data_IF_725412043409
#
_entry.id   IF_725412043409
#
_cell.length_a   1.000
_cell.length_b   1.000
_cell.length_c   1.000
_cell.angle_alpha   90.00
_cell.angle_beta   90.00
_cell.angle_gamma   90.00
#
_symmetry.space_group_name_H-M   'P 1'
#
loop_
_entity.id
_entity.type
_entity.pdbx_description
1 polymer ?
#
# COMPACT_ATOMS: atom_id res chain seq x y z
N UNK A 1 -74.22 -67.38 27.04
CA UNK A 1 -73.75 -67.84 26.06
C UNK A 1 -73.88 -66.53 25.21
N UNK A 2 -75.01 -65.82 25.28
CA UNK A 2 -74.91 -64.67 24.08
C UNK A 2 -74.24 -63.61 24.11
N UNK A 3 -73.27 -63.52 25.45
CA UNK A 3 -72.51 -62.12 25.40
C UNK A 3 -71.12 -62.52 25.16
N UNK A 4 -70.45 -63.41 24.52
CA UNK A 4 -69.59 -64.29 24.35
C UNK A 4 -69.21 -64.10 22.59
N UNK A 5 -70.62 -64.06 22.05
CA UNK A 5 -70.33 -64.48 20.73
C UNK A 5 -70.64 -62.73 20.14
N UNK A 6 -71.25 -62.02 20.85
CA UNK A 6 -70.60 -60.07 20.39
C UNK A 6 -69.23 -60.30 20.27
N UNK A 7 -68.43 -60.71 21.44
CA UNK A 7 -67.39 -59.97 21.47
C UNK A 7 -66.43 -60.52 20.24
N UNK A 8 -66.79 -62.13 19.87
CA UNK A 8 -66.00 -62.38 18.80
C UNK A 8 -66.34 -61.84 17.77
N UNK A 9 -67.89 -61.22 17.61
CA UNK A 9 -67.95 -60.46 16.36
C UNK A 9 -67.22 -59.46 16.03
N UNK A 10 -67.05 -58.36 17.10
CA UNK A 10 -66.74 -57.46 18.06
C UNK A 10 -65.16 -57.25 17.32
N UNK A 11 -64.72 -58.87 17.27
CA UNK A 11 -62.98 -58.62 17.30
C UNK A 11 -62.86 -59.20 16.14
N UNK A 12 -63.80 -59.97 15.57
CA UNK A 12 -63.67 -60.35 13.87
C UNK A 12 -63.11 -59.12 12.97
N UNK A 13 -64.43 -58.46 13.17
CA UNK A 13 -64.70 -56.90 12.86
C UNK A 13 -63.62 -55.85 12.46
N UNK A 14 -63.11 -55.85 14.20
CA UNK A 14 -62.08 -55.36 13.94
C UNK A 14 -60.55 -55.55 13.45
N UNK A 15 -60.61 -57.07 13.55
CA UNK A 15 -59.54 -57.76 12.53
C UNK A 15 -59.87 -57.36 10.91
N UNK A 16 -60.64 -57.52 10.43
CA UNK A 16 -61.08 -57.00 8.97
C UNK A 16 -60.88 -55.60 8.41
N UNK A 17 -61.42 -54.85 9.59
CA UNK A 17 -60.97 -53.52 9.62
C UNK A 17 -59.40 -53.20 9.24
N UNK A 18 -58.74 -53.38 10.77
CA UNK A 18 -57.28 -53.67 10.73
C UNK A 18 -56.50 -54.28 8.91
N UNK A 19 -57.13 -55.17 8.60
CA UNK A 19 -56.68 -56.35 7.47
C UNK A 19 -57.23 -55.47 5.93
N UNK A 20 -58.41 -54.51 6.25
CA UNK A 20 -58.58 -53.63 5.03
C UNK A 20 -58.00 -52.61 5.01
N UNK A 21 -57.66 -51.85 6.37
CA UNK A 21 -56.62 -50.78 6.19
C UNK A 21 -55.25 -50.69 6.07
N UNK A 22 -54.92 -52.28 6.42
CA UNK A 22 -53.49 -52.99 5.77
C UNK A 22 -53.32 -52.75 4.35
N UNK A 23 -54.61 -53.50 3.90
CA UNK A 23 -54.45 -53.60 2.52
C UNK A 23 -54.42 -52.10 1.75
N UNK A 24 -54.94 -51.49 1.90
CA UNK A 24 -55.56 -49.93 1.48
C UNK A 24 -53.80 -49.20 1.62
N UNK A 25 -53.46 -49.69 2.67
CA UNK A 25 -51.76 -48.68 3.15
C UNK A 25 -50.79 -49.53 2.03
N UNK A 26 -50.95 -50.95 2.16
CA UNK A 26 -50.35 -51.62 1.59
C UNK A 26 -50.02 -51.39 -0.28
N UNK A 27 -51.16 -50.97 -0.52
CA UNK A 27 -51.86 -50.25 -2.09
C UNK A 27 -51.08 -48.71 -2.38
N UNK A 28 -50.99 -47.89 -1.40
CA UNK A 28 -50.79 -46.55 -1.22
C UNK A 28 -49.07 -46.92 -1.14
N UNK A 29 -48.90 -47.44 -0.53
CA UNK A 29 -47.39 -47.85 -0.26
C UNK A 29 -47.04 -48.06 -1.64
N UNK A 30 -47.31 -49.35 -2.61
CA UNK A 30 -46.79 -49.63 -3.60
C UNK A 30 -46.35 -48.39 -4.96
N UNK A 31 -47.71 -47.28 -4.67
CA UNK A 31 -47.98 -46.67 -5.59
C UNK A 31 -46.96 -45.57 -5.70
N UNK A 32 -47.07 -44.91 -4.32
CA UNK A 32 -45.59 -44.28 -4.19
C UNK A 32 -44.49 -44.70 -4.62
N UNK A 33 -44.18 -46.14 -4.40
CA UNK A 33 -43.00 -46.55 -4.85
C UNK A 33 -42.78 -46.55 -6.06
N UNK A 34 -43.79 -46.52 -6.81
CA UNK A 34 -43.65 -46.56 -8.51
C UNK A 34 -43.34 -45.72 -8.89
N UNK A 35 -44.09 -44.64 -8.49
CA UNK A 35 -44.18 -43.13 -8.77
C UNK A 35 -42.56 -42.68 -8.43
N UNK A 36 -42.17 -43.26 -6.84
CA UNK A 36 -40.25 -42.95 -7.00
C UNK A 36 -39.46 -43.42 -7.69
N UNK A 37 -39.77 -44.56 -8.31
CA UNK A 37 -38.95 -45.03 -9.64
C UNK A 37 -38.98 -44.45 -10.05
N UNK A 38 -40.29 -43.90 -11.07
CA UNK A 38 -40.20 -43.06 -12.42
C UNK A 38 -39.03 -42.03 -11.97
N UNK A 39 -39.33 -41.17 -10.98
CA UNK A 39 -38.21 -39.79 -10.82
C UNK A 39 -37.32 -40.27 -10.79
N UNK A 40 -36.89 -41.43 -9.77
CA UNK A 40 -34.99 -41.59 -10.30
C UNK A 40 -34.88 -42.16 -11.23
N UNK A 41 -35.81 -42.82 -12.55
CA UNK A 41 -35.52 -42.88 -13.93
C UNK A 41 -35.21 -41.71 -14.98
N UNK A 42 -36.43 -40.68 -14.04
CA UNK A 42 -35.98 -39.23 -14.81
C UNK A 42 -34.96 -38.29 -13.87
N UNK A 43 -34.56 -38.52 -13.28
CA UNK A 43 -33.20 -38.33 -12.52
C UNK A 43 -33.95 -36.87 -11.85
N UNK A 44 -34.89 -37.04 -10.99
CA UNK A 44 -35.60 -36.16 -9.98
C UNK A 44 -35.23 -36.90 -8.72
N UNK A 45 -34.05 -36.89 -8.09
CA UNK A 45 -33.81 -37.29 -7.09
C UNK A 45 -34.39 -37.05 -5.89
N UNK A 46 -34.81 -35.60 -5.73
CA UNK A 46 -35.42 -34.44 -4.98
C UNK A 46 -37.05 -35.17 -4.39
N UNK A 47 -37.51 -35.40 -6.09
CA UNK A 47 -38.89 -36.10 -6.32
C UNK A 47 -38.91 -37.42 -5.48
N UNK A 48 -38.42 -38.36 -6.44
CA UNK A 48 -37.92 -39.89 -5.95
C UNK A 48 -37.78 -39.57 -4.01
N UNK A 49 -37.02 -39.00 -3.04
CA UNK A 49 -36.59 -39.23 -1.69
C UNK A 49 -38.22 -38.70 -1.01
N UNK A 50 -38.89 -37.64 -1.95
CA UNK A 50 -40.41 -37.25 -1.23
C UNK A 50 -41.25 -38.35 -1.37
N UNK A 51 -41.24 -39.41 -2.17
CA UNK A 51 -42.14 -40.48 -2.73
C UNK A 51 -41.64 -41.62 -1.86
N UNK A 52 -40.43 -41.97 -1.90
CA UNK A 52 -39.49 -42.77 -1.12
C UNK A 52 -40.30 -42.85 0.58
N UNK A 53 -39.78 -41.72 1.44
CA UNK A 53 -40.57 -41.36 2.52
C UNK A 53 -42.14 -41.84 2.63
N UNK A 54 -43.01 -41.44 1.60
CA UNK A 54 -44.58 -41.54 1.89
C UNK A 54 -44.46 -43.15 1.83
N UNK A 55 -43.93 -44.13 0.76
CA UNK A 55 -44.09 -44.92 0.81
C UNK A 55 -43.51 -45.73 2.22
N UNK A 56 -42.43 -45.08 3.05
CA UNK A 56 -41.76 -46.15 4.01
C UNK A 56 -40.78 -46.52 3.74
N UNK A 57 -40.34 -45.99 2.79
CA UNK A 57 -39.11 -47.14 2.39
C UNK A 57 -37.66 -45.96 2.39
N UNK A 58 -37.14 -45.61 3.64
CA UNK A 58 -36.17 -45.10 4.21
C UNK A 58 -35.21 -45.21 3.09
N UNK A 59 -34.68 -46.64 3.00
CA UNK A 59 -32.93 -47.21 2.37
C UNK A 59 -33.27 -46.47 0.70
N UNK A 60 -33.98 -46.34 0.26
CA UNK A 60 -34.18 -46.18 -1.09
C UNK A 60 -34.24 -43.99 -1.07
N UNK A 61 -35.01 -43.87 0.06
CA UNK A 61 -34.77 -42.51 0.18
C UNK A 61 -33.67 -42.07 0.06
N UNK A 62 -32.70 -42.66 1.42
CA UNK A 62 -31.12 -42.38 1.86
C UNK A 62 -30.70 -42.27 0.27
N UNK A 63 -30.65 -43.54 -0.79
CA UNK A 63 -30.06 -43.56 -1.90
C UNK A 63 -29.98 -42.51 -2.58
N UNK A 64 -31.22 -42.21 -2.79
CA UNK A 64 -31.37 -40.86 -3.76
C UNK A 64 -30.75 -39.80 -2.50
N UNK A 65 -30.82 -39.58 -1.62
CA UNK A 65 -30.33 -38.15 -0.76
C UNK A 65 -28.19 -38.35 -0.84
N UNK A 66 -28.50 -39.66 -1.21
CA UNK A 66 -26.70 -39.89 -2.09
C UNK A 66 -26.42 -39.29 -3.02
N UNK A 67 -27.51 -39.92 -3.80
CA UNK A 67 -27.06 -39.20 -5.52
C UNK A 67 -27.35 -37.75 -5.55
N UNK A 68 -28.37 -37.36 -4.69
CA UNK A 68 -27.82 -35.66 -4.93
C UNK A 68 -26.71 -34.87 -4.58
N UNK A 69 -26.15 -35.31 -3.56
CA UNK A 69 -24.87 -34.87 -2.79
C UNK A 69 -23.64 -35.14 -3.94
N UNK A 70 -23.63 -36.94 -4.76
CA UNK A 70 -23.17 -36.83 -5.72
C UNK A 70 -23.18 -35.89 -6.77
N UNK A 71 -24.25 -35.45 -7.01
CA UNK A 71 -24.45 -34.56 -8.41
C UNK A 71 -24.05 -33.08 -7.65
N UNK A 72 -24.07 -32.50 -6.91
CA UNK A 72 -23.98 -31.22 -6.41
C UNK A 72 -22.69 -31.67 -6.43
N UNK A 73 -21.68 -32.43 -5.94
CA UNK A 73 -20.42 -32.62 -5.85
C UNK A 73 -19.77 -32.45 -6.95
N UNK A 74 -20.40 -33.13 -8.20
CA UNK A 74 -20.46 -33.21 -9.94
C UNK A 74 -20.03 -31.70 -10.12
N UNK A 75 -20.91 -30.84 -9.95
CA UNK A 75 -21.83 -29.85 -10.42
C UNK A 75 -20.79 -28.88 -9.99
N UNK A 76 -20.45 -28.80 -8.35
CA UNK A 76 -19.36 -27.73 -7.88
C UNK A 76 -18.20 -28.06 -8.50
N UNK A 77 -17.78 -29.35 -9.08
CA UNK A 77 -16.38 -29.37 -9.55
C UNK A 77 -16.25 -28.71 -10.95
N UNK A 78 -17.38 -28.76 -11.38
CA UNK A 78 -17.41 -28.14 -12.99
C UNK A 78 -17.24 -26.85 -12.82
N UNK A 79 -18.08 -26.11 -11.72
CA UNK A 79 -18.01 -24.76 -11.47
C UNK A 79 -16.32 -23.87 -11.28
N UNK A 80 -15.86 -25.52 -10.71
CA UNK A 80 -14.46 -24.93 -10.65
C UNK A 80 -13.59 -24.90 -11.66
N UNK A 81 -13.77 -25.98 -12.16
CA UNK A 81 -13.11 -25.79 -13.66
C UNK A 81 -13.44 -25.32 -14.94
N UNK A 82 -14.75 -24.68 -14.67
CA UNK A 82 -14.82 -23.37 -15.91
C UNK A 82 -14.62 -22.23 -15.09
N UNK A 83 -13.59 -21.78 -13.55
CA UNK A 83 -13.24 -20.78 -13.20
C UNK A 83 -14.24 -20.12 -12.54
N UNK A 84 -15.70 -20.49 -12.52
CA UNK A 84 -16.86 -19.90 -10.95
C UNK A 84 -16.28 -20.17 -9.85
N UNK A 85 -15.32 -19.52 -9.35
CA UNK A 85 -15.06 -20.19 -7.82
C UNK A 85 -16.02 -19.95 -7.39
N UNK A 86 -16.36 -18.72 -7.36
CA UNK A 86 -17.78 -18.28 -6.27
C UNK A 86 -18.91 -19.45 -6.33
N UNK A 87 -19.31 -19.47 -7.09
CA UNK A 87 -20.54 -20.81 -7.32
C UNK A 87 -19.89 -22.02 -6.88
N UNK A 88 -18.78 -22.64 -7.14
CA UNK A 88 -18.15 -23.67 -6.68
C UNK A 88 -18.04 -23.86 -5.22
N UNK A 89 -17.27 -22.88 -4.48
CA UNK A 89 -17.33 -22.56 -3.48
C UNK A 89 -18.41 -22.58 -2.58
N UNK A 90 -19.61 -21.73 -2.76
CA UNK A 90 -20.90 -22.04 -2.36
C UNK A 90 -21.22 -23.43 -2.06
N UNK A 91 -21.02 -23.95 -3.07
CA UNK A 91 -21.74 -25.33 -3.58
C UNK A 91 -20.83 -26.29 -2.28
N UNK A 92 -19.79 -26.29 -2.49
CA UNK A 92 -19.21 -27.53 -1.83
C UNK A 92 -19.18 -26.99 -0.23
N UNK A 93 -19.46 -25.28 0.41
CA UNK A 93 -19.96 -25.18 1.91
C UNK A 93 -21.17 -25.88 1.89
N UNK A 94 -21.69 -25.88 1.25
CA UNK A 94 -23.57 -26.65 1.22
C UNK A 94 -23.41 -28.24 1.73
N UNK A 95 -21.80 -28.76 0.93
CA UNK A 95 -22.04 -30.25 0.85
C UNK A 95 -21.10 -30.34 2.28
N UNK A 96 -20.51 -29.75 2.91
CA UNK A 96 -19.84 -29.94 3.89
C UNK A 96 -18.97 -31.11 3.95
N UNK A 97 -18.94 -31.55 5.00
CA UNK A 97 -17.92 -32.92 5.09
C UNK A 97 -18.39 -34.06 3.64
N UNK A 98 -18.72 -33.48 3.09
CA UNK A 98 -18.98 -34.63 2.09
C UNK A 98 -17.88 -34.95 1.52
N UNK A 99 -16.84 -36.26 0.82
CA UNK A 99 -15.89 -36.27 0.60
C UNK A 99 -14.84 -35.26 1.14
N UNK A 100 -14.41 -34.65 -0.33
CA UNK A 100 -13.38 -34.13 0.20
C UNK A 100 -13.84 -32.07 0.07
N UNK A 101 -14.85 -32.25 -0.14
CA UNK A 101 -15.73 -31.14 -0.57
C UNK A 101 -15.24 -29.79 0.32
N UNK A 102 -14.76 -30.08 1.94
CA UNK A 102 -14.28 -28.68 2.77
C UNK A 102 -13.03 -28.31 2.16
N UNK A 103 -12.01 -29.44 1.61
CA UNK A 103 -10.42 -28.86 1.30
C UNK A 103 -10.95 -28.00 -0.04
N UNK A 104 -11.93 -28.55 -0.93
CA UNK A 104 -12.04 -28.08 -2.44
C UNK A 104 -12.88 -26.87 -1.82
N UNK A 105 -13.25 -26.31 -0.95
CA UNK A 105 -14.18 -24.75 -0.69
C UNK A 105 -13.00 -24.26 -0.16
N UNK A 106 -11.80 -24.39 0.70
CA UNK A 106 -10.60 -23.79 1.28
C UNK A 106 -9.88 -22.97 -0.40
N UNK A 107 -10.03 -24.31 -1.10
CA UNK A 107 -9.21 -24.03 -2.62
C UNK A 107 -9.58 -23.40 -3.74
N UNK A 108 -11.15 -23.06 -3.47
CA UNK A 108 -12.28 -22.54 -4.57
C UNK A 108 -11.94 -20.68 -3.66
N UNK A 109 -11.97 -20.84 -2.38
CA UNK A 109 -11.71 -19.39 -1.40
C UNK A 109 -10.67 -18.98 -2.07
N UNK A 110 -9.35 -19.60 -1.99
CA UNK A 110 -8.15 -19.16 -2.18
C UNK A 110 -8.32 -18.82 -3.97
N UNK A 111 -8.45 -19.53 -5.08
CA UNK A 111 -8.78 -19.05 -6.55
C UNK A 111 -9.52 -17.85 -6.42
N UNK A 112 -10.83 -17.73 -6.15
CA UNK A 112 -11.74 -16.85 -5.73
C UNK A 112 -11.03 -15.41 -5.54
N UNK A 113 -10.04 -15.55 -4.34
CA UNK A 113 -9.24 -13.96 -4.15
C UNK A 113 -8.28 -13.83 -4.77
N UNK A 114 -7.51 -14.87 -5.37
CA UNK A 114 -6.58 -14.56 -6.67
C UNK A 114 -7.41 -13.78 -7.65
N UNK A 115 -8.62 -14.36 -7.99
CA UNK A 115 -9.39 -13.80 -9.19
C UNK A 115 -9.67 -12.43 -8.75
N UNK A 116 -10.52 -12.26 -8.21
CA UNK A 116 -10.91 -10.79 -7.41
C UNK A 116 -9.76 -9.54 -7.05
N UNK A 117 -8.65 -10.55 -7.30
CA UNK A 117 -7.13 -9.37 -7.02
C UNK A 117 -6.64 -9.22 -8.25
N UNK A 118 -7.23 -10.25 -9.18
CA UNK A 118 -6.54 -9.50 -10.26
C UNK A 118 -7.50 -8.93 -11.41
N UNK A 119 -9.06 -8.76 -11.19
CA UNK A 119 -10.16 -7.82 -11.14
C UNK A 119 -10.18 -6.18 -10.73
N UNK A 120 -9.05 -6.21 -9.46
CA UNK A 120 -8.77 -5.24 -8.76
C UNK A 120 -9.77 -4.72 -7.77
N UNK A 121 -10.09 -6.06 -7.55
CA UNK A 121 -11.24 -6.04 -6.11
C UNK A 121 -10.40 -6.52 -4.83
N UNK A 122 -9.40 -5.43 -4.62
CA UNK A 122 -8.67 -5.71 -3.86
C UNK A 122 -8.95 -5.85 -2.26
N UNK A 123 -10.37 -5.31 -1.84
CA UNK A 123 -10.77 -5.45 -0.31
C UNK A 123 -11.69 -6.70 -0.26
N UNK A 124 -12.17 -7.34 -1.08
CA UNK A 124 -13.02 -8.30 -1.40
C UNK A 124 -12.21 -9.67 -1.24
N UNK A 125 -10.68 -9.57 -1.91
CA UNK A 125 -9.89 -10.53 -1.75
C UNK A 125 -9.14 -10.72 -0.68
N UNK A 126 -8.83 -9.54 -0.12
CA UNK A 126 -8.11 -9.50 1.29
C UNK A 126 -9.32 -10.08 2.28
N UNK A 127 -10.31 -9.93 2.24
CA UNK A 127 -11.28 -10.53 3.01
C UNK A 127 -11.12 -11.87 2.87
N UNK A 128 -11.44 -12.41 1.39
CA UNK A 128 -11.45 -14.22 1.32
C UNK A 128 -9.87 -14.47 1.97
N UNK A 129 -8.75 -13.98 1.77
CA UNK A 129 -7.22 -14.31 1.96
C UNK A 129 -7.24 -14.65 3.58
N UNK A 130 -7.88 -13.49 4.22
CA UNK A 130 -8.27 -13.84 5.68
C UNK A 130 -8.84 -14.35 6.26
N UNK A 131 -10.00 -14.73 5.55
CA UNK A 131 -11.42 -16.20 6.09
C UNK A 131 -10.45 -17.25 5.83
N UNK A 132 -9.50 -17.34 5.22
CA UNK A 132 -8.53 -18.90 4.55
C UNK A 132 -7.57 -19.01 5.97
N UNK A 133 -7.32 -18.46 7.18
CA UNK A 133 -6.04 -18.94 7.87
C UNK A 133 -4.99 -19.24 7.71
N UNK A 134 -3.91 -20.46 7.92
CA UNK A 134 -3.19 -21.25 8.03
C UNK A 134 -3.34 -21.80 6.31
N UNK A 135 -4.19 -21.17 5.52
CA UNK A 135 -4.59 -22.28 4.65
C UNK A 135 -2.79 -22.11 3.31
N UNK A 136 -2.18 -23.01 2.18
CA UNK A 136 -1.13 -22.85 1.89
C UNK A 136 -1.03 -22.29 0.77
N UNK A 137 -0.45 -20.59 0.73
CA UNK A 137 -0.01 -19.79 0.20
C UNK A 137 -1.00 -18.41 0.23
N UNK A 138 -1.83 -18.69 1.65
CA UNK A 138 -2.20 -17.40 1.93
C UNK A 138 -1.63 -16.40 2.73
N UNK A 139 -0.39 -16.18 2.89
CA UNK A 139 0.41 -15.17 3.38
C UNK A 139 0.94 -14.81 2.29
N UNK A 140 1.54 -15.27 1.33
CA UNK A 140 1.93 -14.85 0.18
C UNK A 140 0.77 -14.08 -0.69
N UNK A 141 -0.78 -14.81 -0.60
CA UNK A 141 -1.57 -13.83 -1.40
C UNK A 141 -1.78 -12.22 -0.77
N UNK A 142 -1.63 -12.62 0.72
CA UNK A 142 -2.26 -11.38 1.14
C UNK A 142 -1.05 -10.52 1.43
N UNK A 143 0.09 -10.85 1.44
CA UNK A 143 1.01 -9.80 1.25
C UNK A 143 1.42 -9.16 -0.38
N UNK A 144 0.75 -10.02 -1.16
CA UNK A 144 0.39 -9.20 -2.43
C UNK A 144 -0.86 -8.81 -2.77
N UNK A 145 -1.72 -8.59 -1.87
CA UNK A 145 -2.91 -7.82 -1.89
C UNK A 145 -3.05 -6.73 -1.44
N UNK A 146 -1.88 -6.44 -0.12
CA UNK A 146 -1.58 -5.57 1.04
C UNK A 146 -0.62 -4.65 0.12
N UNK A 147 0.16 -4.60 -0.78
CA UNK A 147 1.29 -4.48 -1.14
C UNK A 147 0.75 -3.51 -2.58
N UNK A 148 -0.58 -4.36 -2.97
CA UNK A 148 -1.65 -3.03 -4.66
C UNK A 148 -2.19 -2.30 -3.79
N UNK A 149 -2.70 -2.43 -2.58
CA UNK A 149 -4.01 -1.61 -1.50
C UNK A 149 -2.97 -0.62 -1.21
N UNK A 150 -1.88 -1.22 -0.59
CA UNK A 150 -0.71 0.46 -0.20
C UNK A 150 -0.46 1.20 -1.57
N UNK A 151 -0.22 0.54 -2.22
CA UNK A 151 -0.12 1.94 -3.85
C UNK A 151 -1.40 2.53 -4.13
N UNK A 152 -2.14 1.30 -3.82
CA UNK A 152 -3.20 2.37 -4.52
C UNK A 152 -3.49 3.39 -3.64
N UNK A 153 -3.60 3.11 -2.39
CA UNK A 153 -3.59 4.17 -1.07
C UNK A 153 -2.81 6.00 -1.70
N UNK A 154 -1.43 5.44 -2.13
CA UNK A 154 -0.73 6.03 -2.51
C UNK A 154 -0.97 7.04 -3.45
N UNK A 155 -1.48 6.09 -4.65
CA UNK A 155 -2.07 7.19 -5.94
C UNK A 155 -3.07 7.24 -5.32
N UNK A 156 -4.23 7.28 -4.48
CA UNK A 156 -5.31 8.39 -4.21
C UNK A 156 -4.56 9.69 -3.38
N UNK A 157 -3.58 9.30 -2.60
CA UNK A 157 -3.33 10.49 -1.54
C UNK A 157 -2.31 11.51 -2.63
N UNK A 158 -1.60 11.42 -4.35
CA UNK A 158 -0.97 12.03 -4.76
C UNK A 158 -1.52 12.54 -5.53
N UNK A 159 -3.36 11.99 -5.70
CA UNK A 159 -4.02 12.57 -6.78
C UNK A 159 -5.10 13.54 -5.80
N UNK A 160 -4.97 13.72 -4.55
CA UNK A 160 -5.86 14.74 -3.89
C UNK A 160 -7.20 14.00 -3.07
N UNK A 161 -6.85 12.57 -3.28
CA UNK A 161 -8.20 11.68 -2.89
C UNK A 161 -7.84 11.27 -1.36
N UNK A 162 -7.70 11.95 -0.47
CA UNK A 162 -7.02 11.94 0.69
C UNK A 162 -8.08 11.11 1.80
N UNK A 163 -9.82 11.04 1.30
CA UNK A 163 -10.70 10.29 2.24
C UNK A 163 -10.60 8.70 1.90
N UNK A 164 -10.13 8.67 0.36
CA UNK A 164 -10.10 7.21 -0.23
C UNK A 164 -8.66 6.82 0.09
N UNK A 165 -7.55 7.15 0.26
CA UNK A 165 -6.27 6.99 0.82
C UNK A 165 -6.73 6.91 2.32
N UNK A 166 -6.67 7.36 3.03
CA UNK A 166 -7.05 7.12 4.58
C UNK A 166 -7.58 5.92 4.99
N UNK A 167 -9.04 5.28 3.82
CA UNK A 167 -9.51 4.58 4.53
C UNK A 167 -8.72 3.43 4.01
N UNK A 168 -7.96 3.44 2.82
CA UNK A 168 -7.10 2.11 2.42
C UNK A 168 -6.00 2.01 3.21
N UNK A 169 -5.50 3.12 3.98
CA UNK A 169 -4.43 2.74 5.03
C UNK A 169 -4.88 2.29 6.29
N UNK A 170 -6.07 2.66 6.49
CA UNK A 170 -6.81 2.20 8.16
C UNK A 170 -6.84 0.67 7.50
N UNK A 171 -7.37 0.07 6.57
CA UNK A 171 -7.37 -1.41 6.08
C UNK A 171 -6.54 -2.01 6.49
N UNK A 172 -5.19 -1.65 5.83
CA UNK A 172 -4.13 -1.94 6.08
C UNK A 172 -3.37 -2.57 7.11
N UNK A 173 -3.42 -1.18 8.60
CA UNK A 173 -2.95 -1.54 10.19
C UNK A 173 -1.94 -1.74 9.90
N UNK A 174 -0.84 -2.53 10.49
CA UNK A 174 0.38 -2.20 10.79
C UNK A 174 1.42 -2.90 9.57
N UNK A 175 0.46 -2.85 8.28
CA UNK A 175 1.73 -3.49 6.62
C UNK A 175 2.34 -1.92 6.57
N UNK A 176 3.56 -2.20 6.45
CA UNK A 176 4.57 -1.36 6.33
C UNK A 176 4.66 0.20 6.59
N UNK A 177 4.54 1.22 6.41
CA UNK A 177 3.93 2.25 6.77
C UNK A 177 2.92 3.24 7.14
N UNK A 178 1.81 1.84 6.52
CA UNK A 178 0.14 2.72 6.70
C UNK A 178 -0.13 3.30 7.98
N UNK A 179 0.22 3.06 8.97
CA UNK A 179 -0.43 3.91 9.95
C UNK A 179 0.41 5.10 10.06
N UNK A 180 1.62 5.39 9.38
CA UNK A 180 2.20 6.65 9.68
C UNK A 180 1.91 7.52 8.70
N UNK A 181 1.44 7.11 7.03
CA UNK A 181 0.40 7.63 6.36
C UNK A 181 -0.58 8.12 6.64
N UNK A 182 -1.79 6.71 7.08
CA UNK A 182 -2.87 7.11 7.34
C UNK A 182 -3.18 8.55 8.58
N UNK A 183 -2.18 8.29 9.29
CA UNK A 183 -2.12 10.08 10.07
C UNK A 183 -1.79 10.83 9.48
N UNK A 184 -0.57 10.97 8.88
CA UNK A 184 0.08 12.01 8.15
C UNK A 184 -0.67 12.84 6.78
N UNK A 185 -1.83 11.88 6.27
CA UNK A 185 -2.65 11.86 5.69
C UNK A 185 -4.44 12.28 6.11
N UNK A 186 -5.05 11.83 6.98
CA UNK A 186 -5.48 12.69 7.67
C UNK A 186 -5.37 13.99 7.96
N UNK A 187 -4.15 14.24 8.70
CA UNK A 187 -3.62 15.66 8.88
C UNK A 187 -3.71 16.67 7.69
N UNK A 188 -3.08 16.08 6.67
CA UNK A 188 -3.57 17.08 5.17
C UNK A 188 -4.91 16.92 4.74
N UNK A 189 -6.05 16.24 5.29
CA UNK A 189 -7.26 16.33 5.03
C UNK A 189 -8.04 17.17 6.16
N UNK A 190 -7.45 17.50 7.03
CA UNK A 190 -8.00 18.85 8.19
C UNK A 190 -7.78 19.86 7.49
N UNK A 191 -6.30 20.02 7.35
CA UNK A 191 -5.84 21.37 6.63
C UNK A 191 -6.55 21.52 4.99
N UNK A 192 -6.46 20.57 4.13
CA UNK A 192 -7.75 20.98 2.87
C UNK A 192 -9.13 21.14 3.11
N UNK A 193 -9.49 21.09 4.12
CA UNK A 193 -10.92 21.25 4.79
C UNK A 193 -10.85 22.35 5.38
N UNK A 194 -9.83 22.95 6.16
CA UNK A 194 -9.72 23.97 7.02
C UNK A 194 -9.97 25.62 5.99
N UNK A 195 -11.31 25.69 5.98
CA UNK A 195 -11.45 26.96 5.33
C UNK A 195 -11.26 28.89 6.02
N UNK A 196 -10.83 28.00 6.99
CA UNK A 196 -10.36 29.45 8.36
C UNK A 196 -9.08 29.37 8.53
N UNK A 197 -8.40 28.67 7.94
CA UNK A 197 -6.56 28.75 7.67
C UNK A 197 -6.39 29.85 6.69
N UNK A 198 -5.38 30.35 7.42
CA UNK A 198 -4.95 31.55 6.61
C UNK A 198 -4.10 30.89 5.20
N UNK A 199 -3.93 31.02 4.01
CA UNK A 199 -3.59 30.23 2.38
C UNK A 199 -2.32 30.58 2.39
N UNK A 200 -1.33 29.95 2.62
CA UNK A 200 0.00 29.72 2.14
C UNK A 200 0.25 30.92 1.20
N UNK A 201 -0.28 30.53 -0.07
CA UNK A 201 -0.47 31.10 -1.12
C UNK A 201 -1.16 32.52 -1.39
N UNK A 202 -1.21 33.46 -0.12
CA UNK A 202 -2.31 34.73 -0.39
C UNK A 202 -1.45 35.45 -1.02
N UNK A 203 -1.49 36.55 -1.34
CA UNK A 203 -1.24 38.03 -2.54
C UNK A 203 -0.04 38.24 -1.33
N UNK A 204 -0.07 38.42 0.40
CA UNK A 204 0.51 38.92 1.20
C UNK A 204 1.43 38.23 1.61
N UNK A 205 1.95 36.90 1.48
CA UNK A 205 3.03 35.96 1.36
C UNK A 205 4.11 35.63 -0.04
N UNK A 206 3.87 36.10 -1.04
CA UNK A 206 4.02 35.98 -2.16
C UNK A 206 5.62 37.14 -2.57
N UNK A 207 6.83 36.43 -2.57
CA UNK A 207 7.87 36.34 -2.55
C UNK A 207 8.10 37.79 -4.21
N UNK A 208 8.23 38.67 -4.12
CA UNK A 208 8.59 39.59 -5.22
C UNK A 208 10.00 38.90 -5.95
N UNK A 209 9.69 38.54 -7.13
CA UNK A 209 11.12 38.32 -7.90
C UNK A 209 10.78 38.72 -9.25
N UNK A 210 11.77 39.09 -10.08
CA UNK A 210 12.08 39.65 -11.53
C UNK A 210 12.35 38.35 -12.54
N UNK A 211 12.22 36.82 -11.71
CA UNK A 211 12.20 35.97 -12.84
C UNK A 211 10.75 35.46 -12.82
N UNK A 212 9.51 36.01 -12.17
CA UNK A 212 8.26 35.97 -12.58
C UNK A 212 7.76 34.28 -11.79
N UNK A 213 8.10 33.88 -11.18
CA UNK A 213 8.23 32.21 -10.68
C UNK A 213 7.13 32.35 -9.25
N UNK A 214 6.37 31.65 -9.15
CA UNK A 214 5.31 31.95 -8.17
C UNK A 214 6.18 30.94 -6.81
N UNK A 215 6.54 32.08 -6.04
CA UNK A 215 7.66 31.94 -5.31
C UNK A 215 6.28 32.36 -4.06
N UNK A 216 6.56 31.88 -2.54
CA UNK A 216 6.01 32.33 -1.44
C UNK A 216 6.68 31.67 -0.18
N UNK A 217 6.37 33.09 0.60
CA UNK A 217 7.44 33.06 2.04
C UNK A 217 6.21 32.60 3.09
N UNK A 218 7.26 31.37 3.65
CA UNK A 218 6.27 30.50 4.94
C UNK A 218 6.94 30.94 6.11
N UNK A 219 6.85 30.87 7.02
CA UNK A 219 6.95 30.70 8.14
C UNK A 219 8.65 30.83 8.60
N UNK A 220 9.12 29.70 7.65
CA UNK A 220 10.62 29.28 8.57
C UNK A 220 11.15 29.13 7.05
N UNK A 221 10.98 29.26 5.87
CA UNK A 221 11.56 29.27 4.52
C UNK A 221 10.58 29.91 3.30
N UNK A 222 11.07 29.55 1.89
CA UNK A 222 10.57 29.84 0.82
C UNK A 222 9.80 28.70 0.15
N UNK A 223 8.54 28.45 -0.35
CA UNK A 223 8.39 27.53 -1.43
C UNK A 223 8.10 27.98 -3.09
N UNK A 224 8.70 27.03 -3.76
CA UNK A 224 8.39 27.58 -5.14
C UNK A 224 7.26 26.39 -5.65
N UNK A 225 6.67 27.47 -6.25
CA UNK A 225 5.65 26.22 -7.02
C UNK A 225 5.59 26.03 -8.37
N UNK A 226 5.45 25.18 -8.99
CA UNK A 226 5.30 24.83 -10.59
C UNK A 226 4.53 25.61 -10.75
N UNK A 227 3.88 25.17 -12.48
CA UNK A 227 2.65 26.06 -12.79
C UNK A 227 1.38 25.07 -12.76
N UNK A 228 1.31 23.86 -12.50
CA UNK A 228 0.10 23.14 -12.13
C UNK A 228 0.95 21.95 -11.34
N UNK A 229 0.02 21.67 -10.59
CA UNK A 229 0.45 20.40 -9.05
C UNK A 229 -0.68 19.46 -9.62
N UNK A 230 -0.25 18.23 -10.07
CA UNK A 230 -0.84 16.75 -10.19
C UNK A 230 -0.37 15.63 -9.41
N UNK A 231 -0.92 14.51 -9.43
CA UNK A 231 -0.11 13.24 -9.15
C UNK A 231 1.36 12.87 -9.32
N UNK A 232 1.44 13.49 -10.28
CA UNK A 232 3.54 13.01 -10.78
C UNK A 232 4.44 14.57 -10.42
N UNK A 233 3.43 15.38 -9.21
CA UNK A 233 4.47 16.47 -8.65
C UNK A 233 5.38 15.99 -7.74
N UNK A 234 6.46 16.45 -8.16
CA UNK A 234 8.06 15.90 -7.20
C UNK A 234 7.61 16.67 -6.26
N UNK A 235 8.91 16.53 -5.43
CA UNK A 235 9.01 17.55 -3.91
C UNK A 235 10.33 17.33 -3.98
N UNK A 236 10.95 18.75 -3.63
CA UNK A 236 12.45 19.17 -3.20
C UNK A 236 12.32 19.68 -2.01
N UNK A 237 13.40 19.25 -1.03
CA UNK A 237 13.21 20.23 0.06
C UNK A 237 15.02 20.45 0.43
N UNK A 238 15.91 21.78 0.28
CA UNK A 238 16.67 22.50 0.47
C UNK A 238 17.05 22.70 2.35
N UNK A 239 17.90 22.45 2.11
CA UNK A 239 18.72 22.92 3.70
C UNK A 239 19.68 23.49 3.84
N UNK A 240 20.12 24.77 4.43
CA UNK A 240 21.02 25.91 4.13
C UNK A 240 22.09 25.55 4.98
N UNK A 241 22.90 26.27 4.67
CA UNK A 241 24.43 26.14 5.98
C UNK A 241 24.57 27.28 6.29
N UNK A 242 25.39 26.89 7.25
CA UNK A 242 25.89 28.40 8.28
C UNK A 242 24.41 29.15 9.11
N UNK A 243 24.67 30.32 9.25
CA UNK A 243 23.50 31.05 10.08
C UNK A 243 23.14 32.33 9.58
N UNK A 244 23.34 32.57 7.97
CA UNK A 244 22.99 33.36 7.32
C UNK A 244 21.77 33.20 6.21
N UNK A 245 20.50 33.81 6.28
CA UNK A 245 19.32 34.10 5.66
C UNK A 245 19.30 34.47 4.36
N UNK A 246 20.73 35.49 3.77
CA UNK A 246 21.28 35.43 3.03
C UNK A 246 21.45 34.35 2.01
N UNK A 247 22.11 33.54 2.36
CA UNK A 247 22.49 32.08 1.83
C UNK A 247 21.44 31.49 1.29
N UNK A 248 20.35 31.29 1.78
CA UNK A 248 19.00 30.87 1.37
C UNK A 248 19.03 31.55 0.66
N UNK A 249 18.30 32.74 0.53
CA UNK A 249 18.02 33.43 -0.65
C UNK A 249 18.56 33.64 -1.58
N UNK A 250 19.71 33.83 -1.60
CA UNK A 250 21.18 33.20 -2.80
C UNK A 250 21.21 32.20 -3.61
N UNK A 251 20.65 31.23 -2.71
CA UNK A 251 20.42 29.58 -3.41
C UNK A 251 19.29 29.68 -4.22
N UNK A 252 18.25 30.16 -3.73
CA UNK A 252 16.53 29.84 -4.05
C UNK A 252 16.75 30.86 -5.53
N UNK A 253 17.45 31.95 -5.29
CA UNK A 253 17.44 32.73 -6.91
C UNK A 253 18.40 31.81 -8.19
N UNK A 254 19.61 31.22 -7.34
CA UNK A 254 20.35 30.29 -8.41
C UNK A 254 19.03 29.01 -8.75
N UNK A 255 18.10 28.51 -8.11
CA UNK A 255 17.14 27.78 -8.58
C UNK A 255 16.23 28.58 -9.40
N UNK A 256 15.49 29.58 -9.06
CA UNK A 256 14.65 30.15 -9.54
C UNK A 256 14.70 30.46 -10.98
N UNK A 257 16.39 30.56 -11.33
CA UNK A 257 16.61 30.72 -12.87
C UNK A 257 17.00 29.42 -13.88
N UNK A 258 16.71 28.41 -13.05
CA UNK A 258 16.53 26.76 -13.59
C UNK A 258 15.73 25.95 -12.65
N UNK A 259 14.53 26.03 -12.42
CA UNK A 259 13.71 25.73 -11.45
C UNK A 259 13.33 24.21 -12.10
N UNK A 260 13.50 23.01 -11.60
CA UNK A 260 12.90 21.79 -11.73
C UNK A 260 11.61 21.65 -12.08
N UNK A 261 11.07 20.87 -13.32
CA UNK A 261 10.00 20.81 -14.00
C UNK A 261 9.22 20.09 -13.19
N UNK A 262 8.17 20.25 -12.87
CA UNK A 262 6.86 19.77 -12.63
C UNK A 262 6.88 19.84 -10.26
N UNK A 263 8.02 20.43 -10.03
CA UNK A 263 8.82 20.04 -8.65
C UNK A 263 7.77 21.47 -8.03
N UNK A 264 7.69 21.01 -6.64
CA UNK A 264 7.66 21.77 -5.42
C UNK A 264 9.00 21.78 -4.48
N UNK A 265 9.31 22.94 -4.97
CA UNK A 265 10.50 23.25 -3.98
C UNK A 265 10.42 23.88 -2.54
N UNK A 266 11.03 23.62 -1.24
CA UNK A 266 11.11 24.22 -0.52
C UNK A 266 12.56 24.29 -0.17
N UNK A 267 12.89 25.86 0.35
CA UNK A 267 14.06 26.47 0.41
C UNK A 267 14.18 26.97 2.28
N UNK A 268 14.49 26.06 3.33
CA UNK A 268 14.72 26.62 4.85
C UNK A 268 15.61 27.69 4.96
N UNK A 269 14.81 28.53 5.37
CA UNK A 269 16.29 29.26 6.23
C UNK A 269 16.31 29.21 7.84
N UNK A 270 15.86 28.18 8.60
CA UNK A 270 16.70 28.12 9.57
C UNK A 270 17.87 27.46 9.91
N UNK A 271 18.69 27.34 10.44
CA UNK A 271 20.26 27.02 10.20
C UNK A 271 20.41 26.49 12.13
N UNK A 272 21.28 25.60 11.71
CA UNK A 272 21.67 24.80 13.67
C UNK A 272 21.59 23.74 13.02
N UNK A 273 22.69 22.86 13.55
CA UNK A 273 23.31 21.27 13.25
C UNK A 273 22.13 20.45 14.29
N UNK A 274 21.93 21.77 15.60
CA UNK A 274 21.60 20.96 17.14
C UNK A 274 20.12 20.15 16.77
N UNK A 275 19.50 20.55 15.81
CA UNK A 275 18.10 19.96 15.86
C UNK A 275 17.94 19.63 14.30
N UNK A 276 18.75 18.72 13.79
CA UNK A 276 18.06 18.16 12.72
C UNK A 276 16.60 17.57 12.39
N UNK A 277 16.44 16.74 13.53
CA UNK A 277 15.57 16.27 13.41
C UNK A 277 13.91 17.05 13.35
N UNK A 278 14.12 18.36 14.65
CA UNK A 278 12.96 18.71 14.21
C UNK A 278 13.19 19.88 12.95
N UNK A 279 14.03 20.14 12.25
CA UNK A 279 14.13 21.23 10.86
C UNK A 279 13.31 20.06 9.98
N UNK A 280 13.81 18.44 10.36
CA UNK A 280 12.86 17.75 9.12
C UNK A 280 11.54 17.60 9.26
N UNK A 281 11.16 17.48 10.31
CA UNK A 281 9.65 17.85 11.14
C UNK A 281 8.91 19.05 10.48
N UNK A 282 9.79 20.08 11.06
CA UNK A 282 9.80 21.45 10.00
C UNK A 282 9.38 21.57 8.59
N UNK A 283 9.80 20.84 7.81
CA UNK A 283 10.22 20.68 6.89
C UNK A 283 9.13 19.86 5.76
N UNK A 284 8.61 19.26 6.80
CA UNK A 284 7.88 17.66 6.12
C UNK A 284 6.06 18.47 6.84
N UNK A 285 6.03 19.57 7.56
CA UNK A 285 4.94 20.54 8.04
C UNK A 285 4.70 21.59 7.44
N UNK A 286 5.80 21.71 6.68
CA UNK A 286 5.64 22.84 5.46
C UNK A 286 4.95 21.97 4.40
N UNK A 287 5.87 21.29 3.92
CA UNK A 287 5.37 19.75 2.75
C UNK A 287 3.55 19.45 2.99
N UNK A 288 3.24 19.15 3.86
CA UNK A 288 1.70 18.66 3.87
C UNK A 288 1.03 19.74 3.72
N UNK A 289 1.20 21.21 4.43
CA UNK A 289 -0.07 22.54 4.23
C UNK A 289 0.38 22.46 2.57
N UNK A 290 1.15 22.73 1.84
CA UNK A 290 1.36 22.82 0.73
C UNK A 290 0.64 21.79 -0.07
N UNK A 291 1.01 20.56 0.26
CA UNK A 291 0.35 19.51 -0.32
C UNK A 291 -1.23 19.49 0.05
N UNK A 292 -1.72 20.07 0.86
CA UNK A 292 -3.19 20.32 1.51
C UNK A 292 -3.93 21.64 0.34
N UNK A 293 -3.00 22.79 0.20
CA UNK A 293 -3.60 23.63 -0.92
C UNK A 293 -3.32 23.61 -2.22
N UNK A 294 -2.16 22.57 -2.66
CA UNK A 294 -2.34 22.11 -4.00
C UNK A 294 -2.68 20.48 -4.62
N UNK A 295 -3.79 19.88 -3.68
CA UNK A 295 -4.00 18.79 -3.67
C UNK A 295 -3.23 17.34 -4.19
N UNK A 296 -2.33 17.35 -3.94
CA UNK A 296 -1.14 16.56 -3.53
C UNK A 296 -0.20 15.76 -2.56
N UNK A 297 0.26 15.32 -2.74
CA UNK A 297 1.16 14.54 -1.32
C UNK A 297 2.35 14.36 -1.56
N UNK A 298 2.96 14.48 -0.76
CA UNK A 298 4.51 14.57 -0.95
C UNK A 298 4.89 12.79 0.12
N UNK A 299 4.83 11.81 -0.45
CA UNK A 299 5.97 10.30 -0.26
C UNK A 299 6.90 10.32 -0.64
N UNK A 300 7.25 10.85 -1.92
CA UNK A 300 8.83 10.68 -2.43
C UNK A 300 9.27 12.25 -2.38
N UNK A 301 10.94 12.62 -1.33
CA UNK A 301 11.09 13.65 -1.76
C UNK A 301 12.52 13.33 -1.58
N UNK A 302 12.94 14.72 -2.85
CA UNK A 302 14.66 14.73 -2.79
C UNK A 302 15.14 15.52 -2.14
N UNK A 303 15.99 15.34 -1.32
CA UNK A 303 16.63 16.49 -0.10
C UNK A 303 17.80 16.91 -0.62
N UNK A 304 18.24 18.01 -0.51
CA UNK A 304 19.67 18.55 -0.86
C UNK A 304 19.80 19.57 0.84
N UNK A 305 21.35 19.48 0.53
CA UNK A 305 21.72 20.63 1.61
C UNK A 305 23.31 20.92 1.47
N UNK A 306 23.63 22.50 1.96
CA UNK A 306 25.14 22.29 1.48
C UNK A 306 25.50 23.19 2.68
N UNK A 307 26.82 22.86 3.08
CA UNK A 307 27.31 23.08 4.64
C UNK A 307 27.33 22.32 5.68
N UNK A 308 26.78 23.09 6.61
CA UNK A 308 26.16 22.73 7.91
C UNK A 308 24.77 21.75 7.60
N UNK A 309 24.26 21.91 6.50
CA UNK A 309 22.86 21.60 5.66
C UNK A 309 23.45 20.75 4.94
N UNK A 310 23.93 19.71 4.79
CA UNK A 310 24.35 18.52 4.04
C UNK A 310 24.27 17.43 5.30
N UNK A 311 24.97 17.90 6.48
CA UNK A 311 24.31 16.56 7.18
C UNK A 311 22.94 16.29 7.40
N UNK A 312 22.22 17.60 7.83
CA UNK A 312 21.05 17.77 7.89
C UNK A 312 20.45 16.65 6.70
N UNK A 313 20.55 16.82 5.45
CA UNK A 313 19.98 16.48 4.22
C UNK A 313 20.45 15.18 4.39
N UNK A 314 21.47 14.49 4.87
CA UNK A 314 21.92 13.15 4.71
C UNK A 314 20.85 12.04 6.42
N UNK A 315 20.85 12.63 7.05
CA UNK A 315 20.17 12.54 8.03
C UNK A 315 18.57 12.36 7.63
N UNK A 316 18.04 13.12 7.31
CA UNK A 316 16.76 13.65 6.78
C UNK A 316 16.65 12.28 6.01
N UNK A 317 16.99 11.94 5.45
CA UNK A 317 16.48 10.33 4.70
C UNK A 317 16.01 9.13 5.58
N UNK A 318 16.35 9.26 7.25
CA UNK A 318 16.14 8.39 8.27
C UNK A 318 15.24 9.46 8.69
N UNK A 319 14.92 10.58 9.10
CA UNK A 319 13.73 10.49 9.91
C UNK A 319 12.34 11.00 9.22
N UNK A 320 12.71 11.60 7.61
CA UNK A 320 11.42 11.60 6.81
C UNK A 320 10.75 10.00 6.66
N UNK A 321 11.52 9.17 6.80
CA UNK A 321 11.06 7.53 7.13
C UNK A 321 10.47 7.16 7.99
N UNK A 322 11.42 6.69 8.88
CA UNK A 322 10.95 7.16 10.29
C UNK A 322 10.06 7.07 11.05
N UNK A 323 9.09 8.61 10.97
CA UNK A 323 8.45 9.77 11.26
C UNK A 323 7.01 10.22 10.62
N UNK A 324 7.78 9.70 9.04
CA UNK A 324 6.62 10.40 8.03
C UNK A 324 6.30 9.26 7.24
N UNK A 325 6.61 7.84 7.09
CA UNK A 325 6.98 7.48 5.73
C UNK A 325 6.96 8.05 4.44
N UNK A 326 7.77 8.97 4.23
CA UNK A 326 8.42 9.74 3.49
C UNK A 326 9.49 8.54 2.44
N UNK A 327 9.34 8.57 1.35
CA UNK A 327 10.71 7.92 0.93
C UNK A 327 11.86 8.80 0.34
N UNK A 328 13.04 9.09 0.96
CA UNK A 328 14.27 9.99 0.57
C UNK A 328 15.04 9.52 -0.69
N UNK A 329 14.36 9.13 -2.45
CA UNK A 329 15.27 8.27 -3.21
C UNK A 329 16.51 8.81 -3.19
N UNK A 330 17.22 10.09 -3.10
CA UNK A 330 18.27 10.80 -3.36
C UNK A 330 18.57 11.92 -2.11
N UNK A 331 19.83 12.25 -1.73
CA UNK A 331 20.70 12.94 -0.94
C UNK A 331 21.55 13.41 -1.95
N UNK A 332 21.69 15.15 -2.23
CA UNK A 332 22.96 15.82 -2.59
C UNK A 332 23.10 16.66 -1.51
N UNK A 333 24.48 16.13 -1.20
CA UNK A 333 25.20 16.66 -0.32
C UNK A 333 26.38 17.90 -0.71
N UNK A 334 25.95 19.20 -0.92
CA UNK A 334 26.78 19.88 -1.28
C UNK A 334 27.78 20.58 -0.17
N UNK A 335 29.31 20.08 -0.31
CA UNK A 335 30.41 21.06 0.06
C UNK A 335 29.94 20.91 1.83
N UNK A 336 30.17 19.40 2.40
CA UNK A 336 29.44 19.47 3.69
C UNK A 336 31.00 20.02 4.49
N UNK A 337 31.41 20.91 4.23
CA UNK A 337 32.58 21.83 5.09
C UNK A 337 33.53 21.10 5.66
N UNK A 338 34.69 21.67 5.81
CA UNK A 338 35.85 20.90 6.58
C UNK A 338 36.20 20.86 7.75
N UNK A 339 35.31 21.35 8.18
CA UNK A 339 35.68 21.46 10.01
C UNK A 339 35.12 20.25 10.70
N UNK A 340 35.64 19.23 10.00
CA UNK A 340 35.39 17.59 10.69
C UNK A 340 36.07 17.39 12.23
N UNK A 341 36.14 17.99 12.97
CA UNK A 341 36.48 17.72 14.13
C UNK A 341 35.61 17.61 15.30
N UNK A 342 34.36 17.42 14.32
CA UNK A 342 32.82 17.18 14.88
C UNK A 342 32.39 15.89 14.33
N UNK A 343 32.81 14.36 14.43
CA UNK A 343 32.19 13.27 13.99
C UNK A 343 30.57 13.24 14.48
N UNK A 344 30.64 14.25 15.50
CA UNK A 344 28.55 14.24 15.65
C UNK A 344 27.76 14.30 14.61
N UNK A 345 28.20 15.26 13.59
CA UNK A 345 27.29 15.29 12.89
C UNK A 345 27.62 14.46 11.73
N UNK A 346 28.02 13.39 11.27
CA UNK A 346 28.10 12.21 10.48
C UNK A 346 26.96 11.10 11.03
N UNK A 347 26.67 10.42 9.62
CA UNK A 347 26.31 9.19 10.16
C UNK A 347 26.73 8.31 10.95
N UNK A 348 26.10 7.61 11.86
CA UNK A 348 27.20 6.84 12.48
C UNK A 348 26.78 5.20 11.71
N UNK A 349 27.22 4.06 12.35
CA UNK A 349 27.36 2.56 11.67
C UNK A 349 25.70 2.09 11.79
N UNK A 350 25.11 2.79 12.46
CA UNK A 350 23.63 2.43 12.73
C UNK A 350 22.67 2.83 11.82
N UNK A 351 22.84 4.23 11.67
CA UNK A 351 22.41 5.62 10.83
C UNK A 351 22.84 4.72 9.70
N UNK A 352 23.81 4.20 9.28
CA UNK A 352 24.44 3.90 8.01
C UNK A 352 23.76 2.41 7.40
N UNK A 353 23.29 2.06 8.28
CA UNK A 353 22.45 0.32 8.12
C UNK A 353 21.27 0.92 7.74
N UNK A 354 20.86 1.85 8.34
CA UNK A 354 19.43 2.02 8.09
C UNK A 354 19.16 2.83 7.10
N UNK A 355 20.26 3.77 6.70
CA UNK A 355 20.34 4.19 5.36
C UNK A 355 20.43 3.42 3.74
N UNK A 356 21.08 2.46 4.29
CA UNK A 356 21.37 1.39 3.35
C UNK A 356 20.10 0.41 3.01
N UNK A 357 19.67 -0.01 3.96
CA UNK A 357 17.53 -0.38 4.00
C UNK A 357 16.72 0.36 3.11
N UNK A 358 17.09 1.76 3.36
CA UNK A 358 16.18 2.62 2.76
C UNK A 358 16.53 2.88 1.21
N UNK A 359 17.71 2.36 0.49
CA UNK A 359 17.71 2.62 -1.10
C UNK A 359 18.75 3.75 -1.35
N UNK A 360 18.52 4.54 -0.35
CA UNK A 360 19.25 5.85 -0.41
C UNK A 360 20.28 6.49 -1.56
N UNK A 361 20.30 7.32 -2.64
CA UNK A 361 21.73 7.33 -3.13
C UNK A 361 21.78 8.30 -2.81
N UNK A 362 23.11 8.45 -2.42
CA UNK A 362 23.66 9.55 -1.74
C UNK A 362 24.85 10.28 -3.00
N UNK A 363 25.46 11.19 -3.12
CA UNK A 363 26.34 12.83 -4.20
C UNK A 363 26.42 13.19 -3.34
N UNK A 364 27.79 12.86 -3.08
CA UNK A 364 28.85 13.69 -1.78
C UNK A 364 29.46 14.85 -2.97
N UNK A 365 28.98 16.34 -3.11
CA UNK A 365 29.56 17.51 -3.88
C UNK A 365 31.13 17.81 -2.56
N UNK A 366 32.25 17.43 -3.80
CA UNK A 366 33.64 17.84 -2.66
C UNK A 366 34.20 19.07 -3.20
N UNK A 367 34.78 19.80 -2.85
CA UNK A 367 36.02 20.84 -3.16
C UNK A 367 37.37 20.03 -2.66
N UNK A 368 38.19 20.33 -4.24
CA UNK A 368 39.42 19.69 -4.09
C UNK A 368 40.48 20.16 -2.95
N UNK A 369 39.87 21.28 -2.04
CA UNK A 369 40.54 22.00 -0.98
C UNK A 369 39.83 21.74 0.05
N UNK A 370 38.87 21.32 0.24
CA UNK A 370 38.39 20.74 1.47
C UNK A 370 38.12 19.32 0.88
N UNK A 371 38.87 18.74 2.45
CA UNK A 371 39.36 17.39 2.25
C UNK A 371 38.40 16.48 3.19
N UNK A 372 37.70 15.80 2.49
CA UNK A 372 36.32 15.46 2.95
C UNK A 372 37.03 14.36 3.89
N UNK A 373 36.58 13.98 5.02
CA UNK A 373 36.97 13.05 6.16
C UNK A 373 36.63 11.62 5.56
N UNK A 374 37.41 10.70 5.15
CA UNK A 374 36.45 9.46 4.44
C UNK A 374 36.45 8.29 5.13
N UNK A 375 36.51 8.70 6.20
CA UNK A 375 36.00 7.69 7.44
C UNK A 375 34.63 7.42 7.50
N UNK A 376 33.68 8.63 7.48
CA UNK A 376 32.41 8.40 7.50
C UNK A 376 31.87 7.80 5.88
N UNK A 377 32.60 7.67 5.10
CA UNK A 377 32.42 7.80 3.58
C UNK A 377 32.45 6.50 3.43
N UNK A 378 33.88 6.07 4.20
CA UNK A 378 33.91 4.57 4.22
C UNK A 378 33.13 3.73 5.04
N UNK A 379 32.71 4.11 6.04
CA UNK A 379 31.18 3.48 6.97
C UNK A 379 30.06 3.11 6.09
N UNK A 380 29.61 4.46 5.47
CA UNK A 380 28.96 4.18 4.32
C UNK A 380 29.02 3.30 3.36
N UNK A 381 29.93 3.32 2.51
CA UNK A 381 30.18 2.08 1.54
C UNK A 381 29.97 1.01 2.16
N UNK A 382 30.63 0.85 3.27
CA UNK A 382 30.54 -0.84 4.49
C UNK A 382 29.42 -1.00 4.46
N UNK A 383 28.80 -0.03 5.04
CA UNK A 383 27.09 -0.65 5.58
C UNK A 383 26.40 -1.22 4.29
N UNK A 384 26.71 -0.84 2.74
CA UNK A 384 26.01 -1.01 1.63
C UNK A 384 25.36 0.25 0.78
N UNK A 385 25.72 1.27 1.26
CA UNK A 385 25.01 2.53 1.40
C UNK A 385 25.61 2.89 -1.10
N UNK A 386 24.33 3.59 -1.39
CA UNK A 386 24.90 4.02 -2.64
C UNK A 386 25.27 5.45 -2.93
N UNK A 387 26.67 5.44 -2.50
CA UNK A 387 27.57 6.46 -2.88
C UNK A 387 28.21 7.04 -3.67
N UNK A 388 28.21 8.49 -4.31
CA UNK A 388 29.00 9.24 -5.41
C UNK A 388 29.61 9.79 -4.95
N UNK A 389 30.62 10.13 -5.10
CA UNK A 389 31.17 10.98 -4.71
C UNK A 389 31.96 12.15 -6.21
N UNK A 390 31.27 13.51 -5.98
CA UNK A 390 31.11 14.14 -6.90
C UNK A 390 32.31 15.06 -6.92
N UNK A 391 33.68 15.40 -7.63
CA UNK A 391 34.49 16.18 -7.51
C UNK A 391 33.98 17.77 -8.49
N UNK A 392 34.23 18.69 -7.68
CA UNK A 392 33.79 19.61 -8.48
C UNK A 392 35.53 20.39 -8.85
N UNK A 393 35.67 21.07 -9.83
CA UNK A 393 37.15 22.34 -10.55
C UNK A 393 37.42 23.15 -9.42
N UNK A 394 36.42 23.63 -8.89
CA UNK A 394 36.24 24.67 -8.26
C UNK A 394 36.82 25.08 -6.96
N UNK A 395 37.74 25.50 -6.33
CA UNK A 395 38.20 25.79 -4.90
C UNK A 395 37.53 26.46 -3.95
N UNK A 396 36.51 26.89 -4.27
CA UNK A 396 35.45 27.96 -3.22
C UNK A 396 34.02 27.15 -2.63
N UNK A 397 34.15 26.91 -1.27
CA UNK A 397 32.79 26.50 -0.86
C UNK A 397 31.81 26.57 -1.38
N UNK A 398 31.24 27.84 -1.38
CA UNK A 398 30.20 28.98 -1.85
C UNK A 398 30.11 28.06 -3.18
N UNK A 399 30.90 27.86 -4.26
CA UNK A 399 30.57 28.30 -5.42
C UNK A 399 30.29 26.74 -6.01
N UNK A 400 30.27 25.50 -5.21
CA UNK A 400 29.86 24.04 -5.59
C UNK A 400 28.70 24.04 -5.21
N UNK A 401 27.63 24.61 -4.28
CA UNK A 401 26.09 24.98 -4.31
C UNK A 401 25.62 25.67 -5.08
N UNK A 402 25.77 26.86 -5.34
CA UNK A 402 25.28 27.63 -6.27
C UNK A 402 25.68 27.49 -8.21
N UNK A 403 26.62 26.76 -8.39
CA UNK A 403 27.06 25.51 -9.70
C UNK A 403 26.00 24.52 -9.66
N UNK A 404 25.82 23.90 -8.82
CA UNK A 404 24.82 22.93 -8.67
C UNK A 404 23.41 23.17 -8.68
N UNK A 405 22.86 24.03 -7.98
CA UNK A 405 21.91 24.54 -8.40
C UNK A 405 21.36 25.64 -9.60
N UNK A 406 22.25 26.37 -10.04
CA UNK A 406 22.10 26.66 -11.35
C UNK A 406 22.34 26.03 -12.74
N UNK A 407 22.75 24.90 -12.61
CA UNK A 407 23.44 23.91 -13.60
C UNK A 407 22.36 22.60 -13.99
N UNK A 408 21.00 22.65 -13.05
CA UNK A 408 20.44 21.94 -13.50
C UNK A 408 20.77 20.23 -13.16
N UNK A 409 21.72 20.28 -11.89
CA UNK A 409 22.02 19.04 -11.18
C UNK A 409 20.82 18.64 -10.39
N UNK A 410 19.95 19.76 -9.98
CA UNK A 410 18.84 19.27 -9.24
C UNK A 410 17.39 18.55 -10.36
N UNK A 411 17.84 19.26 -11.31
CA UNK A 411 16.44 18.74 -12.76
C UNK A 411 16.98 17.17 -12.43
N UNK A 412 18.51 16.73 -13.23
CA UNK A 412 18.53 15.48 -12.89
C UNK A 412 18.26 14.67 -11.87
N UNK A 413 18.68 14.86 -10.77
CA UNK A 413 18.67 14.46 -9.64
C UNK A 413 17.21 13.72 -9.09
N UNK A 414 16.30 14.47 -9.94
CA UNK A 414 14.48 14.42 -9.30
C UNK A 414 14.42 13.79 -10.73
N UNK A 415 14.97 13.65 -11.82
CA UNK A 415 14.69 12.63 -12.93
C UNK A 415 15.19 11.50 -12.45
N UNK A 416 15.24 10.80 -13.84
CA UNK A 416 15.82 9.19 -14.30
C UNK A 416 17.37 9.39 -14.09
N UNK A 417 17.88 8.55 -12.87
CA UNK A 417 19.20 9.10 -12.93
C UNK A 417 20.17 7.91 -13.85
N UNK A 418 19.72 7.06 -14.35
CA UNK A 418 20.31 5.59 -15.15
C UNK A 418 21.18 6.34 -15.63
N UNK A 419 21.45 7.16 -16.48
CA UNK A 419 22.39 7.98 -16.89
C UNK A 419 23.10 9.22 -16.50
N UNK A 420 24.28 9.04 -16.28
CA UNK A 420 25.01 10.08 -15.47
C UNK A 420 24.82 11.85 -15.74
N UNK A 421 24.64 12.21 -15.29
CA UNK A 421 24.78 13.78 -15.19
C UNK A 421 26.11 14.37 -15.60
N UNK A 422 26.47 15.01 -17.58
CA UNK A 422 27.34 15.29 -18.13
C UNK A 422 27.72 16.56 -17.78
N UNK A 423 28.82 16.55 -17.48
CA UNK A 423 29.50 18.16 -16.83
C UNK A 423 30.87 18.13 -17.12
N UNK A 424 31.53 19.35 -17.25
CA UNK A 424 33.11 19.63 -17.32
C UNK A 424 33.41 20.41 -16.57
N UNK A 425 31.95 20.26 -15.13
CA UNK A 425 32.81 21.06 -14.09
C UNK A 425 32.88 19.78 -13.21
N UNK A 426 31.47 18.89 -12.96
CA UNK A 426 31.61 17.68 -11.86
C UNK A 426 31.79 16.57 -12.55
N UNK A 427 32.85 15.72 -11.44
CA UNK A 427 33.25 14.13 -11.95
C UNK A 427 32.54 12.82 -11.11
N UNK A 428 31.68 12.34 -11.54
CA UNK A 428 31.34 11.87 -11.19
C UNK A 428 31.56 10.19 -10.72
N UNK A 429 31.89 9.75 -9.40
CA UNK A 429 32.34 8.63 -9.02
C UNK A 429 31.99 7.59 -8.10
N UNK A 430 31.26 6.72 -8.79
CA UNK A 430 30.85 5.84 -7.69
C UNK A 430 31.71 5.50 -7.09
N UNK A 431 31.33 5.51 -5.58
CA UNK A 431 31.94 3.84 -4.76
C UNK A 431 31.69 2.66 -4.99
N UNK A 432 32.91 1.92 -4.44
CA UNK A 432 32.32 0.34 -4.53
C UNK A 432 32.93 -0.40 -3.17
N UNK A 433 32.36 -1.03 -2.58
CA UNK A 433 33.16 -1.35 -1.49
C UNK A 433 34.12 -1.99 -1.83
#
# INVERSE_FOLDING_TARGET
MKTKRRWYIIAAALLLAAAATAGIFGHFRRDFRSRAYELLAAGDYSGAVAQFEKAGDGDNAELCRKLIREQSYTDARRAQQAGDYETARRMFTELGDYKDARNLELACRSLEARQLMEEGELLDALELFESLGEYPGTDTGMDSVKEKLYRKALDCACAGDYEQACGLWQRLEDYSDSRVLEWRCERVLEWSRDKSAKPLFGDENRFDNSYMKEVYICDTGYVVLPEQCDADTRFFIYFPGGRDIQISVDFLYYYIMNPAPNTIALFLYTNGLDYMEEKTKLAVDILDRVAAECGVFAHDVMVCGSSLGAYTAMHAAIYCKEDFGITVPCVLSLDAGSDWQEYRYTLDREECLKTAQLGTQFYLFESPFVGMNRNPIKEMVLTGNDVTIVGCVYDQHERISFDALGMGVINWALGDRSEPYVSDIYSFNKLTP
#
